data_IF_804053820647
#
_entry.id   IF_804053820647
#
_cell.length_a   1.000
_cell.length_b   1.000
_cell.length_c   1.000
_cell.angle_alpha   90.00
_cell.angle_beta   90.00
_cell.angle_gamma   90.00
#
_symmetry.space_group_name_H-M   'P 1'
#
loop_
_entity.id
_entity.type
_entity.pdbx_description
1 polymer ?
#
# COMPACT_ATOMS: atom_id res chain seq x y z
N UNK A 1 -18.75 -82.54 -16.43
CA UNK A 1 -19.10 -81.07 -16.97
C UNK A 1 -18.65 -79.99 -15.93
N UNK A 2 -17.97 -79.20 -15.28
CA UNK A 2 -17.89 -78.44 -14.28
C UNK A 2 -17.61 -77.14 -14.58
N UNK A 3 -18.45 -76.02 -14.51
CA UNK A 3 -18.65 -75.06 -14.60
C UNK A 3 -17.90 -74.15 -13.52
N UNK A 4 -17.25 -73.22 -13.83
CA UNK A 4 -16.24 -72.15 -13.37
C UNK A 4 -16.91 -71.16 -13.23
N UNK A 5 -17.64 -70.42 -12.60
CA UNK A 5 -18.09 -69.07 -12.39
C UNK A 5 -17.08 -67.92 -12.15
N UNK A 6 -16.65 -67.34 -13.16
CA UNK A 6 -15.84 -65.88 -12.18
C UNK A 6 -16.53 -65.17 -11.98
N UNK A 7 -16.00 -64.48 -10.72
CA UNK A 7 -16.70 -63.21 -9.84
C UNK A 7 -16.01 -62.71 -10.50
N UNK A 8 -16.76 -61.39 -10.45
CA UNK A 8 -15.77 -60.31 -11.06
C UNK A 8 -15.94 -59.11 -9.77
N UNK A 9 -15.16 -58.75 -8.83
CA UNK A 9 -14.66 -57.83 -7.90
C UNK A 9 -14.84 -56.53 -8.50
N UNK A 10 -15.59 -55.91 -8.53
CA UNK A 10 -15.60 -54.43 -8.70
C UNK A 10 -15.25 -53.35 -7.71
N UNK A 11 -13.56 -52.99 -7.26
CA UNK A 11 -13.36 -52.45 -6.04
C UNK A 11 -13.53 -50.83 -6.40
N UNK A 12 -14.80 -50.23 -6.14
CA UNK A 12 -15.08 -48.64 -6.47
C UNK A 12 -14.04 -48.18 -5.42
N UNK A 13 -12.94 -47.50 -6.37
CA UNK A 13 -12.04 -46.31 -5.67
C UNK A 13 -12.83 -45.41 -5.59
N UNK A 14 -12.94 -45.02 -4.07
CA UNK A 14 -13.78 -43.89 -4.10
C UNK A 14 -12.00 -42.58 -3.97
N UNK A 15 -12.27 -41.88 -4.91
CA UNK A 15 -11.74 -40.60 -4.96
C UNK A 15 -12.37 -39.37 -4.19
N UNK A 16 -11.63 -39.58 -2.72
CA UNK A 16 -11.82 -38.08 -1.81
C UNK A 16 -11.18 -37.24 -2.42
N UNK A 17 -11.66 -36.47 -3.25
CA UNK A 17 -11.50 -34.95 -3.64
C UNK A 17 -11.53 -34.10 -2.65
N UNK A 18 -10.32 -33.95 -1.84
CA UNK A 18 -10.03 -32.71 -0.98
C UNK A 18 -10.04 -31.06 -1.74
N UNK A 19 -11.08 -30.71 -1.32
CA UNK A 19 -11.42 -29.68 -1.30
C UNK A 19 -10.67 -28.82 -0.72
N UNK A 20 -9.21 -28.63 -1.07
CA UNK A 20 -9.03 -27.47 -0.42
C UNK A 20 -9.53 -25.95 -0.88
N UNK A 21 -10.30 -25.47 0.42
CA UNK A 21 -10.66 -24.25 0.07
C UNK A 21 -9.07 -23.18 0.07
N UNK A 22 -8.80 -22.33 -0.86
CA UNK A 22 -7.91 -21.53 -1.13
C UNK A 22 -8.00 -20.61 -0.33
N UNK A 23 -7.36 -20.41 1.12
CA UNK A 23 -7.43 -19.69 1.55
C UNK A 23 -7.68 -17.85 1.35
N UNK A 24 -8.24 -17.37 1.38
CA UNK A 24 -7.90 -15.87 1.06
C UNK A 24 -7.02 -15.34 2.01
N UNK A 25 -5.86 -14.74 1.62
CA UNK A 25 -4.78 -13.66 2.10
C UNK A 25 -5.40 -12.41 1.96
N UNK A 26 -5.67 -11.36 3.01
CA UNK A 26 -6.24 -10.21 3.13
C UNK A 26 -4.48 -9.31 2.96
N UNK A 27 -4.59 -8.68 1.76
CA UNK A 27 -3.57 -7.78 0.93
C UNK A 27 -3.08 -7.17 2.32
N UNK A 28 -3.62 -6.31 3.19
CA UNK A 28 -3.31 -5.51 3.99
C UNK A 28 -2.57 -6.02 5.28
N UNK A 29 -2.63 -7.33 5.26
CA UNK A 29 -2.00 -8.05 6.30
C UNK A 29 -0.91 -8.88 5.92
N UNK A 30 -0.33 -8.38 4.15
CA UNK A 30 0.68 -9.34 3.43
C UNK A 30 1.77 -8.96 4.51
N UNK A 31 2.58 -9.97 4.90
CA UNK A 31 4.01 -10.19 5.79
C UNK A 31 5.05 -9.20 5.66
N UNK A 32 5.46 -8.11 6.00
CA UNK A 32 6.81 -7.66 5.70
C UNK A 32 8.02 -8.32 5.86
N UNK A 33 8.91 -7.88 5.31
CA UNK A 33 10.33 -8.71 5.38
C UNK A 33 11.36 -8.53 6.70
N UNK A 34 11.03 -7.68 7.49
CA UNK A 34 11.77 -7.33 8.88
C UNK A 34 12.72 -6.30 8.07
N UNK A 35 13.26 -5.61 7.12
CA UNK A 35 14.20 -4.69 7.04
C UNK A 35 13.36 -3.23 6.60
N UNK A 36 13.36 -2.61 7.30
CA UNK A 36 12.95 -1.29 6.97
C UNK A 36 12.89 -0.66 6.03
N UNK A 37 14.29 -0.67 5.25
CA UNK A 37 14.72 -0.60 3.76
C UNK A 37 14.38 -1.51 2.39
N UNK A 38 13.08 -2.40 3.02
CA UNK A 38 12.55 -3.14 1.99
C UNK A 38 11.04 -3.74 2.45
N UNK A 39 10.26 -3.10 2.48
CA UNK A 39 9.07 -2.86 2.52
C UNK A 39 7.50 -3.16 1.86
N UNK A 40 6.95 -3.80 1.99
CA UNK A 40 5.62 -4.12 1.07
C UNK A 40 4.79 -2.70 1.17
N UNK A 41 4.14 -2.80 0.19
CA UNK A 41 3.33 -1.84 0.24
C UNK A 41 1.97 -2.26 -1.16
N UNK A 42 0.50 -2.35 -0.78
CA UNK A 42 -0.75 -2.18 -1.29
C UNK A 42 -0.46 -0.95 -1.93
N UNK A 43 -1.15 -0.77 -3.08
CA UNK A 43 -1.27 -0.15 -4.12
C UNK A 43 -2.67 0.63 -4.25
N UNK A 44 -2.95 1.50 -3.54
CA UNK A 44 -4.93 1.64 -4.05
C UNK A 44 -4.58 2.84 -5.04
N UNK A 45 -3.88 4.05 -4.98
CA UNK A 45 -4.17 5.06 -6.39
C UNK A 45 -3.00 5.09 -6.79
N UNK A 46 -3.33 4.70 -8.62
CA UNK A 46 -2.47 4.43 -9.54
C UNK A 46 -1.64 6.30 -9.55
N UNK A 47 -0.73 6.68 -9.55
CA UNK A 47 -0.10 8.01 -10.12
C UNK A 47 -0.78 8.49 -11.55
N UNK A 48 -1.25 9.32 -11.54
CA UNK A 48 -2.21 10.65 -12.19
C UNK A 48 -3.75 10.10 -12.06
N UNK A 49 -4.07 9.49 -11.31
CA UNK A 49 -5.51 8.99 -11.32
C UNK A 49 -6.33 10.23 -10.89
N UNK A 50 -7.29 10.76 -11.11
CA UNK A 50 -8.29 11.73 -10.37
C UNK A 50 -9.41 10.85 -9.54
N UNK A 51 -9.69 9.73 -9.50
CA UNK A 51 -10.12 8.57 -8.49
C UNK A 51 -9.16 8.30 -7.43
N UNK A 52 -9.60 8.22 -6.34
CA UNK A 52 -9.42 7.79 -5.05
C UNK A 52 -9.90 6.84 -4.76
N UNK A 53 -9.07 5.60 -4.45
CA UNK A 53 -9.44 3.99 -4.12
C UNK A 53 -8.93 4.43 -2.62
N UNK A 54 -10.15 3.37 -2.17
CA UNK A 54 -9.50 3.16 -0.52
C UNK A 54 -9.83 1.09 -0.29
N UNK A 55 -8.30 0.62 0.40
CA UNK A 55 -8.71 -0.53 0.37
C UNK A 55 -9.84 -1.08 1.90
N UNK A 56 -10.77 -1.63 1.83
CA UNK A 56 -11.35 -1.94 3.08
C UNK A 56 -10.37 -2.75 4.04
N UNK A 57 -9.83 -2.59 4.97
CA UNK A 57 -8.88 -3.49 5.80
C UNK A 57 -9.28 -4.78 6.40
N UNK A 58 -10.88 -5.16 6.35
CA UNK A 58 -11.12 -6.33 6.80
C UNK A 58 -11.18 -7.48 5.72
N UNK A 59 -11.21 -6.50 4.54
CA UNK A 59 -11.66 -7.92 3.27
C UNK A 59 -10.71 -7.57 2.24
N UNK A 60 -9.98 -6.30 2.60
CA UNK A 60 -8.67 -6.23 0.98
C UNK A 60 -9.53 -6.13 0.11
N UNK A 61 -10.75 -5.54 -0.32
CA UNK A 61 -11.52 -5.16 -1.17
C UNK A 61 -11.07 -4.00 -1.31
N UNK A 62 -10.59 -3.48 -2.64
CA UNK A 62 -10.77 -2.07 -3.16
C UNK A 62 -12.26 -1.58 -3.63
N UNK A 63 -12.15 -0.41 -3.02
CA UNK A 63 -13.43 0.54 -3.55
C UNK A 63 -13.13 1.63 -3.91
N UNK A 64 -14.34 2.30 -4.80
CA UNK A 64 -13.92 3.96 -5.25
C UNK A 64 -14.78 4.93 -3.83
N UNK A 65 -13.46 5.46 -3.52
CA UNK A 65 -14.23 6.16 -2.12
C UNK A 65 -14.69 7.71 -3.17
N UNK A 66 -13.82 8.46 -3.81
CA UNK A 66 -14.28 9.73 -4.44
C UNK A 66 -14.04 9.54 -5.47
N UNK A 67 -14.53 10.71 -6.32
CA UNK A 67 -13.48 11.57 -7.63
C UNK A 67 -12.90 12.98 -6.85
N UNK A 68 -12.19 12.99 -7.10
CA UNK A 68 -11.31 14.53 -6.94
C UNK A 68 -12.32 15.82 -7.28
N UNK A 69 -12.62 16.59 -6.42
CA UNK A 69 -13.21 17.91 -6.59
C UNK A 69 -12.91 18.87 -7.02
N UNK A 70 -11.10 18.69 -6.76
CA UNK A 70 -10.19 19.76 -7.85
C UNK A 70 -9.41 19.25 -8.29
N UNK A 71 -9.54 20.01 -9.47
CA UNK A 71 -9.26 19.65 -11.05
C UNK A 71 -7.23 19.46 -10.87
N UNK A 72 -6.93 18.51 -9.83
CA UNK A 72 -5.53 17.49 -9.58
C UNK A 72 -5.84 16.07 -9.83
N UNK A 73 -4.40 15.63 -9.66
CA UNK A 73 -4.38 14.31 -10.51
C UNK A 73 -3.66 13.91 -8.96
N UNK A 74 -3.29 12.56 -8.69
CA UNK A 74 -2.00 12.01 -7.68
C UNK A 74 -0.75 12.12 -8.09
N UNK A 75 0.03 12.81 -7.71
CA UNK A 75 1.02 12.65 -8.23
C UNK A 75 1.91 11.76 -8.54
N UNK A 76 1.96 10.89 -7.57
CA UNK A 76 2.97 9.74 -7.33
C UNK A 76 1.80 8.34 -6.99
N UNK A 77 2.13 7.17 -7.34
CA UNK A 77 1.29 6.35 -6.85
C UNK A 77 0.70 6.50 -5.07
N UNK A 78 0.08 6.05 -5.00
CA UNK A 78 -0.45 6.13 -3.11
C UNK A 78 -0.75 4.57 -2.79
N UNK A 79 -0.74 4.70 -1.48
CA UNK A 79 -0.95 3.67 -0.88
C UNK A 79 -0.87 2.98 0.09
N UNK A 80 -0.92 1.77 1.13
CA UNK A 80 -0.94 1.51 2.71
C UNK A 80 0.36 1.14 2.62
N UNK A 81 0.56 0.64 3.92
CA UNK A 81 2.29 -0.06 4.30
C UNK A 81 1.49 -1.75 5.02
N UNK A 82 1.79 -2.28 4.08
CA UNK A 82 1.09 -3.76 4.59
C UNK A 82 1.47 -3.67 6.28
N UNK A 83 0.51 -4.79 6.95
CA UNK A 83 1.02 -4.92 8.45
C UNK A 83 1.51 -3.91 9.36
N UNK A 84 0.86 -2.60 9.02
CA UNK A 84 1.42 -1.67 9.51
C UNK A 84 0.11 -0.83 10.26
N UNK A 85 -0.06 -0.74 11.76
CA UNK A 85 -1.33 0.46 12.54
C UNK A 85 -0.89 1.38 12.76
N UNK A 86 -1.68 3.09 12.39
CA UNK A 86 -1.27 4.29 12.93
C UNK A 86 -2.38 4.49 13.99
N UNK A 87 -2.19 5.58 14.18
CA UNK A 87 -3.20 6.19 15.86
C UNK A 87 -4.50 6.10 15.33
N UNK A 88 -4.93 6.34 14.16
CA UNK A 88 -6.65 6.38 13.56
C UNK A 88 -6.96 5.05 13.30
N UNK A 89 -6.20 4.43 13.56
CA UNK A 89 -6.40 2.77 12.95
C UNK A 89 -6.64 2.03 11.76
N UNK A 90 -5.91 2.99 10.94
CA UNK A 90 -5.72 2.53 9.72
C UNK A 90 -3.97 2.36 9.45
N UNK A 91 -3.89 1.67 8.25
CA UNK A 91 -2.34 1.01 7.96
C UNK A 91 -1.65 2.39 7.21
N UNK A 92 -0.18 2.74 7.38
CA UNK A 92 0.51 3.85 7.28
C UNK A 92 0.84 4.43 5.92
N UNK A 93 0.08 5.33 5.47
CA UNK A 93 -0.12 5.87 4.20
C UNK A 93 1.48 6.23 3.56
N UNK A 94 1.50 5.75 2.34
CA UNK A 94 3.00 5.91 1.44
C UNK A 94 2.86 6.65 -0.13
N UNK A 95 3.71 6.88 -0.15
CA UNK A 95 3.53 7.31 -1.71
C UNK A 95 4.94 7.27 -2.22
N UNK A 96 4.92 6.32 -3.64
CA UNK A 96 5.60 5.40 -4.16
C UNK A 96 6.10 5.77 -5.68
N UNK A 97 7.22 6.45 -5.70
CA UNK A 97 7.35 7.17 -6.88
C UNK A 97 8.05 6.12 -7.85
N UNK A 98 7.51 6.17 -8.95
CA UNK A 98 7.47 4.86 -10.36
C UNK A 98 7.76 5.90 -10.95
N UNK A 99 8.41 5.55 -12.42
CA UNK A 99 8.28 5.62 -13.89
C UNK A 99 6.97 5.49 -14.42
N UNK A 100 6.23 4.54 -14.01
CA UNK A 100 4.56 3.74 -14.31
C UNK A 100 3.82 3.65 -13.43
N UNK A 101 2.56 4.45 -13.38
CA UNK A 101 1.51 4.07 -12.99
C UNK A 101 1.30 3.02 -12.39
N UNK A 102 0.88 2.33 -11.17
CA UNK A 102 0.93 0.96 -10.69
C UNK A 102 -0.94 1.10 -10.43
N UNK A 103 -1.25 -0.45 -10.63
CA UNK A 103 -3.26 -1.13 -10.53
C UNK A 103 -2.98 -1.14 -9.33
N UNK A 104 -4.14 -0.42 -9.01
CA UNK A 104 -4.80 -0.77 -7.60
C UNK A 104 -4.79 -2.10 -7.30
N UNK A 105 -4.12 -2.50 -6.07
CA UNK A 105 -4.25 -4.17 -5.32
C UNK A 105 -2.68 -4.96 -5.85
N UNK A 106 -1.83 -4.02 -6.45
CA UNK A 106 -0.76 -4.77 -6.63
C UNK A 106 0.57 -4.69 -5.36
N UNK A 107 1.23 -5.51 -4.81
CA UNK A 107 2.09 -4.92 -4.04
C UNK A 107 3.54 -5.04 -4.71
N UNK A 108 3.89 -3.91 -4.12
CA UNK A 108 5.14 -3.64 -4.73
C UNK A 108 6.47 -3.64 -3.34
N UNK A 109 7.67 -3.82 -3.63
CA UNK A 109 8.31 -3.69 -2.50
C UNK A 109 9.46 -1.57 -2.90
N UNK A 110 9.20 -1.51 -1.47
CA UNK A 110 10.13 -0.01 -1.80
C UNK A 110 10.97 0.22 -0.39
N UNK A 111 11.83 0.73 -0.92
CA UNK A 111 12.32 1.48 0.24
C UNK A 111 12.20 2.88 0.89
N UNK A 112 12.00 3.48 1.97
CA UNK A 112 11.83 4.98 2.22
C UNK A 112 12.98 5.89 2.17
N UNK A 113 12.62 6.79 1.57
CA UNK A 113 13.52 8.03 1.44
C UNK A 113 13.05 9.40 2.13
N UNK A 114 12.07 9.50 3.02
CA UNK A 114 11.92 10.38 3.77
C UNK A 114 10.27 10.44 4.09
N UNK A 115 9.85 11.34 4.35
CA UNK A 115 8.33 11.66 5.29
C UNK A 115 8.00 13.05 5.04
N UNK A 116 6.92 13.47 4.34
CA UNK A 116 6.13 14.32 4.49
C UNK A 116 5.09 14.80 5.78
N UNK A 117 5.20 15.36 6.45
CA UNK A 117 4.56 15.75 7.63
C UNK A 117 3.17 16.48 7.31
N UNK A 118 2.34 16.09 7.83
CA UNK A 118 1.14 16.61 7.87
C UNK A 118 0.06 16.85 8.46
N UNK A 119 -1.03 17.62 8.75
CA UNK A 119 -1.98 17.64 9.61
C UNK A 119 -3.49 17.38 8.54
N UNK A 120 -4.04 16.39 9.22
CA UNK A 120 -5.43 16.81 8.25
C UNK A 120 -6.83 16.69 9.16
N UNK A 121 -7.31 18.33 9.27
CA UNK A 121 -8.18 18.79 10.26
C UNK A 121 -8.14 18.03 11.68
N UNK A 122 -6.38 18.33 12.19
CA UNK A 122 -6.05 18.47 13.47
C UNK A 122 -5.88 16.79 13.76
N UNK A 123 -5.92 16.03 13.27
CA UNK A 123 -5.01 14.84 13.50
C UNK A 123 -3.91 14.49 12.48
N UNK A 124 -3.05 14.00 12.93
CA UNK A 124 -1.32 13.49 12.44
C UNK A 124 -2.01 12.60 11.47
N UNK A 125 -1.80 12.78 9.70
CA UNK A 125 -1.59 12.64 8.74
C UNK A 125 -0.48 12.28 8.28
N UNK A 126 1.11 12.06 8.36
CA UNK A 126 2.32 12.04 7.97
C UNK A 126 2.00 11.11 6.26
N UNK A 127 3.02 11.08 5.82
CA UNK A 127 3.01 10.45 4.38
C UNK A 127 4.38 9.83 4.05
N UNK A 128 4.83 8.50 4.06
CA UNK A 128 5.77 8.45 3.55
C UNK A 128 6.07 8.29 1.93
N UNK A 129 7.32 8.50 2.39
CA UNK A 129 7.98 9.09 0.99
C UNK A 129 8.88 7.90 0.32
N UNK A 130 8.93 7.10 -0.79
CA UNK A 130 9.34 5.85 -0.98
C UNK A 130 9.46 5.89 -2.71
N UNK A 131 10.71 4.93 -2.92
CA UNK A 131 11.28 4.65 -3.94
C UNK A 131 11.14 3.18 -4.00
N UNK A 132 11.12 2.59 -5.39
CA UNK A 132 11.25 1.42 -5.60
C UNK A 132 12.84 0.57 -5.20
N UNK A 133 12.83 -0.94 -4.78
CA UNK A 133 13.99 -1.38 -4.19
C UNK A 133 14.77 -1.65 -5.66
N UNK A 134 15.92 -1.72 -5.72
CA UNK A 134 17.14 -1.85 -6.54
C UNK A 134 16.46 -3.52 -7.60
N UNK A 135 15.83 -3.89 -7.01
CA UNK A 135 15.61 -5.61 -7.17
C UNK A 135 14.46 -5.44 -8.48
N UNK A 136 13.38 -4.16 -8.16
CA UNK A 136 12.25 -3.85 -8.63
C UNK A 136 12.75 -2.94 -9.45
N UNK A 137 13.46 -1.96 -9.26
CA UNK A 137 13.53 -0.80 -10.56
C UNK A 137 14.80 0.01 -10.15
N UNK A 138 16.55 -0.35 -10.48
CA UNK A 138 17.60 0.16 -10.22
C UNK A 138 17.98 1.83 -11.01
N UNK A 139 16.81 2.25 -11.36
CA UNK A 139 16.60 3.42 -11.84
C UNK A 139 16.73 4.40 -10.47
N UNK A 140 16.42 3.90 -9.71
CA UNK A 140 15.94 4.67 -7.95
C UNK A 140 17.10 4.80 -7.05
N UNK A 141 18.43 3.60 -7.85
CA UNK A 141 19.24 3.78 -6.71
C UNK A 141 19.98 4.31 -6.18
N UNK A 142 19.77 6.00 -7.10
CA UNK A 142 20.32 6.92 -6.41
C UNK A 142 19.89 7.97 -6.07
N UNK A 143 18.47 7.64 -5.46
CA UNK A 143 17.88 8.05 -4.75
C UNK A 143 17.57 7.61 -3.52
N UNK A 144 18.97 8.70 -2.11
CA UNK A 144 19.18 8.14 -0.88
C UNK A 144 17.88 8.34 -0.17
N UNK A 145 17.00 9.57 -0.06
CA UNK A 145 16.99 10.73 0.90
C UNK A 145 16.03 11.41 -0.20
N UNK A 146 15.23 12.08 0.61
CA UNK A 146 14.38 13.24 -0.05
C UNK A 146 14.82 14.32 -0.71
N UNK A 147 15.87 14.48 -0.46
CA UNK A 147 16.94 15.81 -1.03
C UNK A 147 17.35 15.12 -2.41
N UNK A 148 17.78 13.61 -2.98
CA UNK A 148 17.92 13.34 -4.17
C UNK A 148 16.78 13.97 -5.15
N UNK A 149 15.62 13.85 -4.34
CA UNK A 149 14.10 14.41 -5.68
C UNK A 149 14.18 15.62 -6.07
N UNK A 150 14.29 15.75 -7.72
CA UNK A 150 14.48 16.81 -8.17
C UNK A 150 12.94 17.59 -7.64
N UNK A 151 13.74 19.19 -7.16
CA UNK A 151 12.84 20.07 -5.84
C UNK A 151 11.37 20.53 -6.66
N UNK A 152 11.01 19.57 -7.91
CA UNK A 152 9.70 20.18 -8.85
C UNK A 152 8.94 19.13 -8.12
N UNK A 153 9.51 17.95 -8.23
CA UNK A 153 8.65 16.95 -7.41
C UNK A 153 7.99 16.80 -6.52
N UNK A 154 8.89 17.02 -5.52
CA UNK A 154 8.43 17.68 -3.79
C UNK A 154 7.74 18.44 -3.75
N UNK A 155 7.84 19.74 -4.52
CA UNK A 155 7.04 20.61 -4.58
C UNK A 155 5.08 19.87 -5.42
N UNK A 156 5.53 19.07 -6.24
CA UNK A 156 4.01 18.74 -6.87
C UNK A 156 3.61 17.91 -5.94
N UNK A 157 4.38 17.09 -5.24
CA UNK A 157 3.40 16.36 -3.68
C UNK A 157 2.86 17.75 -2.90
N UNK A 158 3.93 18.39 -2.92
CA UNK A 158 2.78 19.58 -1.95
C UNK A 158 2.23 20.03 -2.16
N UNK A 159 1.92 20.76 -3.34
CA UNK A 159 1.00 21.19 -3.76
C UNK A 159 -0.69 20.71 -4.04
N UNK A 160 -0.18 19.20 -4.28
CA UNK A 160 -1.39 18.66 -4.38
C UNK A 160 -2.00 18.31 -3.14
N UNK A 161 -1.33 17.80 -1.87
CA UNK A 161 -1.95 18.05 -0.73
C UNK A 161 -2.38 19.19 0.02
N UNK A 162 -1.43 20.71 -0.21
CA UNK A 162 -2.54 21.57 -0.40
C UNK A 162 -3.56 22.21 -0.91
N UNK A 163 -4.10 21.21 -1.86
CA UNK A 163 -5.25 21.80 -2.38
C UNK A 163 -6.46 20.94 -2.55
N UNK A 164 -5.84 19.64 -2.96
CA UNK A 164 -6.95 18.72 -3.17
C UNK A 164 -8.19 18.04 -2.14
N UNK A 165 -7.92 18.82 -1.08
CA UNK A 165 -9.43 19.25 -0.20
C UNK A 165 -10.46 20.14 -0.15
N UNK A 166 -9.60 21.19 -1.02
CA UNK A 166 -10.55 22.86 -1.07
C UNK A 166 -11.92 22.66 -1.12
N UNK A 167 -12.23 21.81 -2.42
CA UNK A 167 -13.59 21.48 -3.00
C UNK A 167 -13.87 20.04 -2.24
N UNK A 168 -14.91 19.94 -2.52
CA UNK A 168 -16.05 20.99 -1.95
C UNK A 168 -16.33 22.26 -0.52
N UNK A 169 -16.17 23.22 -0.74
CA UNK A 169 -16.45 23.80 0.89
C UNK A 169 -16.75 22.48 2.15
N UNK A 170 -16.08 23.52 3.21
CA UNK A 170 -16.45 22.50 4.64
C UNK A 170 -15.93 20.98 4.71
N UNK A 171 -14.62 21.02 3.71
CA UNK A 171 -13.64 19.35 4.02
C UNK A 171 -12.54 19.86 5.23
N UNK A 172 -12.18 19.13 5.95
CA UNK A 172 -10.91 18.89 6.51
C UNK A 172 -9.78 20.56 6.02
N UNK A 173 -9.01 21.06 6.93
CA UNK A 173 -7.84 21.53 6.68
C UNK A 173 -6.75 20.85 6.87
N UNK A 174 -5.88 21.02 5.44
CA UNK A 174 -4.58 20.35 5.10
C UNK A 174 -3.30 21.43 5.80
N UNK A 175 -2.76 21.10 6.58
CA UNK A 175 -1.57 21.38 7.04
C UNK A 175 0.26 20.89 6.66
N UNK A 176 0.31 21.52 6.26
CA UNK A 176 1.71 20.92 5.52
C UNK A 176 3.19 21.75 6.59
N UNK A 177 3.83 20.32 7.00
CA UNK A 177 4.67 20.52 8.22
C UNK A 177 6.46 20.74 7.46
N UNK A 178 6.47 20.45 5.98
CA UNK A 178 7.38 20.04 5.63
C UNK A 178 7.88 18.17 5.22
N UNK A 179 9.04 18.33 4.89
CA UNK A 179 9.71 16.96 4.73
C UNK A 179 10.78 16.68 5.81
N UNK A 180 10.94 15.59 6.40
CA UNK A 180 11.95 14.87 7.32
C UNK A 180 12.46 13.74 6.25
N UNK A 181 13.58 13.12 7.18
CA UNK A 181 14.20 12.79 6.41
C UNK A 181 14.17 10.77 6.91
N UNK A 182 14.96 9.31 5.87
CA UNK A 182 14.63 8.77 6.03
C UNK A 182 14.83 8.32 7.58
N UNK A 183 15.75 8.29 8.54
CA UNK A 183 15.19 8.04 9.92
C UNK A 183 14.03 8.39 10.57
N UNK A 184 13.19 9.65 10.09
CA UNK A 184 11.83 9.96 10.76
C UNK A 184 10.90 8.91 9.96
N UNK A 185 10.76 8.48 8.82
CA UNK A 185 9.89 7.28 8.15
C UNK A 185 10.17 6.25 8.83
N UNK A 186 11.36 6.04 9.23
CA UNK A 186 12.03 4.11 9.40
C UNK A 186 11.32 4.16 10.52
N UNK A 187 11.36 5.47 11.61
CA UNK A 187 11.36 5.16 13.31
C UNK A 187 9.60 5.37 13.58
N UNK A 188 8.70 5.92 12.46
CA UNK A 188 7.27 5.87 12.44
C UNK A 188 6.76 4.63 11.72
N UNK A 189 7.82 3.99 10.47
CA UNK A 189 7.27 2.65 10.28
C UNK A 189 7.22 1.26 11.34
N UNK A 190 8.46 1.64 12.20
CA UNK A 190 8.96 1.03 13.35
C UNK A 190 7.66 0.58 14.49
N UNK A 191 7.13 1.36 14.64
CA UNK A 191 6.21 2.15 15.85
C UNK A 191 4.61 1.43 15.50
N UNK A 192 4.42 1.53 14.06
CA UNK A 192 3.16 1.30 12.98
C UNK A 192 3.61 -0.59 12.95
N UNK A 193 4.35 -1.01 12.88
CA UNK A 193 4.39 -2.56 13.05
C UNK A 193 4.95 -2.94 13.95
N UNK A 194 5.09 -2.20 15.21
CA UNK A 194 4.94 -3.09 16.65
C UNK A 194 3.35 -2.93 17.04
N UNK A 195 2.64 -1.80 16.37
CA UNK A 195 1.14 -1.25 17.23
C UNK A 195 0.36 -2.95 15.89
N UNK A 196 0.71 -2.63 15.28
CA UNK A 196 -0.17 -4.15 14.22
C UNK A 196 0.27 -5.75 14.92
N UNK A 197 1.60 -5.60 15.63
CA UNK A 197 1.89 -7.21 16.03
C UNK A 197 1.25 -7.29 17.41
N UNK A 198 1.13 -5.89 18.10
CA UNK A 198 0.50 -5.97 19.60
C UNK A 198 -1.00 -6.60 19.43
N UNK A 199 -1.88 -6.05 18.45
CA UNK A 199 -3.24 -5.80 17.99
C UNK A 199 -3.72 -7.29 17.52
#
# INVERSE_FOLDING_TARGET
MKNYALGAAFVAAMLFSSSGSAEYVNPVAYPQSGDPMDIQVLIEIPAGSFTKYETDIKTGHIFVDRFQSMPVVYPTNYGSITSTLADDGDPLDVLVITREPIYPGALIRVRPVGILKMIDGGDIDDKIIAVPISKVDPTYDDIKTIDDLPSIERARIEQFFAVYKKLPDGRKIVELKGYEGVNAAVDMLNTALDKFKAN
#
